data_IF_062087309356
#
_entry.id   IF_062087309356
#
_cell.length_a   1.000
_cell.length_b   1.000
_cell.length_c   1.000
_cell.angle_alpha   90.00
_cell.angle_beta   90.00
_cell.angle_gamma   90.00
#
_symmetry.space_group_name_H-M   'P 1'
#
loop_
_entity.id
_entity.type
_entity.pdbx_description
1 polymer ?
#
# COMPACT_ATOMS: atom_id res chain seq x y z
N UNK A 1 -34.35 41.82 -23.27
CA UNK A 1 -34.27 41.73 -21.67
C UNK A 1 -33.22 40.04 -21.57
N UNK A 2 -31.70 40.18 -21.13
CA UNK A 2 -31.43 39.04 -21.12
C UNK A 2 -29.93 39.69 -19.98
N UNK A 3 -30.14 39.00 -18.67
CA UNK A 3 -29.06 39.14 -17.37
C UNK A 3 -28.23 37.88 -18.12
N UNK A 4 -26.79 38.38 -18.51
CA UNK A 4 -25.28 37.36 -18.58
C UNK A 4 -24.51 37.76 -17.34
N UNK A 5 -24.91 36.94 -16.56
CA UNK A 5 -23.55 37.32 -15.17
C UNK A 5 -22.68 36.83 -15.66
N UNK A 6 -21.25 37.21 -15.92
CA UNK A 6 -19.87 36.88 -16.44
C UNK A 6 -19.49 36.74 -14.81
N UNK A 7 -19.49 35.37 -14.77
CA UNK A 7 -18.13 34.73 -13.25
C UNK A 7 -16.34 35.19 -13.69
N UNK A 8 -15.85 36.31 -13.61
CA UNK A 8 -14.85 36.52 -13.31
C UNK A 8 -13.88 35.49 -12.54
N UNK A 9 -13.30 34.03 -13.05
CA UNK A 9 -12.37 33.17 -12.18
C UNK A 9 -10.88 33.95 -12.36
N UNK A 10 -10.59 34.40 -11.20
CA UNK A 10 -8.91 34.87 -10.66
C UNK A 10 -8.05 33.58 -10.73
N UNK A 11 -7.74 32.73 -11.94
CA UNK A 11 -7.02 31.98 -11.37
C UNK A 11 -5.71 32.81 -11.35
N UNK A 12 -5.18 32.82 -10.08
CA UNK A 12 -3.61 32.93 -9.17
C UNK A 12 -3.08 32.06 -10.02
N UNK A 13 -1.65 32.03 -10.05
CA UNK A 13 -0.69 30.80 -10.09
C UNK A 13 -0.23 30.57 -9.22
N UNK A 14 -0.50 29.29 -8.74
CA UNK A 14 0.45 28.62 -7.28
C UNK A 14 1.41 28.04 -8.57
N UNK A 15 3.10 28.08 -8.23
CA UNK A 15 3.94 27.27 -9.00
C UNK A 15 3.50 25.61 -9.27
N UNK A 16 3.58 24.99 -10.65
CA UNK A 16 3.89 23.54 -10.61
C UNK A 16 4.98 23.47 -9.71
N UNK A 17 4.48 22.41 -8.91
CA UNK A 17 5.12 21.54 -8.38
C UNK A 17 5.20 20.13 -9.11
N UNK A 18 6.24 19.96 -9.76
CA UNK A 18 6.51 18.74 -10.76
C UNK A 18 5.70 17.44 -10.29
N UNK A 19 4.76 16.72 -9.94
CA UNK A 19 4.48 15.40 -9.64
C UNK A 19 5.24 14.50 -11.08
N UNK A 20 6.15 13.78 -9.91
CA UNK A 20 6.90 12.95 -9.91
C UNK A 20 6.15 11.60 -10.13
N UNK A 21 6.13 11.24 -11.27
CA UNK A 21 6.06 9.14 -11.25
C UNK A 21 6.70 8.69 -11.39
N UNK A 22 6.88 7.28 -10.35
CA UNK A 22 7.90 6.64 -10.48
C UNK A 22 7.01 5.21 -10.84
N UNK A 23 7.23 4.42 -11.25
CA UNK A 23 6.84 2.95 -11.63
C UNK A 23 7.67 2.05 -11.10
N UNK A 24 7.13 1.08 -10.07
CA UNK A 24 8.04 -0.18 -9.25
C UNK A 24 7.00 -1.39 -9.45
N UNK A 25 7.92 -2.32 -10.32
CA UNK A 25 7.85 -3.63 -9.74
C UNK A 25 7.90 -3.97 -8.21
N UNK A 26 6.87 -5.01 -7.58
CA UNK A 26 6.95 -5.43 -6.34
C UNK A 26 6.77 -6.96 -5.96
N UNK A 27 8.20 -7.81 -6.53
CA UNK A 27 8.63 -8.73 -5.90
C UNK A 27 9.01 -8.86 -4.36
N UNK A 28 8.16 -8.66 -3.22
CA UNK A 28 8.22 -8.77 -1.97
C UNK A 28 7.68 -7.37 -1.16
N UNK A 29 9.25 -6.30 -0.93
CA UNK A 29 9.24 -5.32 -0.42
C UNK A 29 9.30 -4.04 -1.35
N UNK A 30 8.95 -3.35 -1.31
CA UNK A 30 9.77 -1.68 -2.32
C UNK A 30 9.29 -0.22 -0.93
N UNK A 31 9.99 0.66 -1.20
CA UNK A 31 10.14 1.77 -0.29
C UNK A 31 11.02 2.88 -1.24
N UNK A 32 10.44 3.94 -1.36
CA UNK A 32 11.02 5.24 -1.56
C UNK A 32 11.00 6.45 -0.86
N UNK A 33 11.66 7.69 -0.98
CA UNK A 33 11.31 8.97 -0.16
C UNK A 33 11.26 9.66 -1.16
N UNK A 34 10.21 10.61 -1.00
CA UNK A 34 10.04 11.49 -1.71
C UNK A 34 10.37 13.10 -0.97
N UNK A 35 11.07 14.13 -1.64
CA UNK A 35 11.64 15.37 -1.20
C UNK A 35 10.93 16.75 -1.79
N UNK A 36 10.58 17.13 -0.95
CA UNK A 36 10.51 18.56 -1.67
C UNK A 36 11.24 19.49 -2.02
N UNK A 37 12.26 19.40 -1.68
CA UNK A 37 13.30 20.20 -1.99
C UNK A 37 13.41 21.68 -1.83
N UNK A 38 13.80 22.84 -1.47
CA UNK A 38 13.55 24.46 -1.31
C UNK A 38 11.85 24.38 -1.99
N UNK A 39 10.92 23.72 -2.07
CA UNK A 39 9.14 23.47 -1.99
C UNK A 39 9.06 24.82 -0.93
N UNK A 40 8.37 26.18 -1.44
CA UNK A 40 7.58 27.02 -0.68
C UNK A 40 7.20 26.38 0.33
N UNK A 41 7.39 27.36 1.58
CA UNK A 41 5.82 26.76 2.83
C UNK A 41 5.21 27.22 2.83
N UNK A 42 4.20 26.37 2.64
CA UNK A 42 2.07 26.63 2.51
C UNK A 42 1.98 26.37 1.13
N UNK A 43 3.30 25.68 0.24
CA UNK A 43 2.38 25.06 -1.16
C UNK A 43 2.05 23.89 -0.59
N UNK A 44 1.56 23.38 -1.98
CA UNK A 44 0.90 21.71 -1.88
C UNK A 44 1.21 21.30 -2.69
N UNK A 45 1.25 19.73 -2.69
CA UNK A 45 1.62 18.84 -3.85
C UNK A 45 0.98 17.69 -3.93
N UNK A 46 1.04 16.97 -4.62
CA UNK A 46 0.15 15.64 -5.03
C UNK A 46 1.59 14.61 -6.19
N UNK A 47 1.39 13.82 -5.07
CA UNK A 47 2.52 13.00 -5.80
C UNK A 47 1.86 12.02 -6.11
N UNK A 48 2.24 10.92 -7.09
CA UNK A 48 1.22 9.63 -7.55
C UNK A 48 2.63 8.30 -7.89
N UNK A 49 2.60 7.65 -6.47
CA UNK A 49 3.86 6.43 -7.05
C UNK A 49 2.63 5.45 -7.57
N UNK A 50 3.20 4.50 -9.09
CA UNK A 50 2.90 3.43 -9.42
C UNK A 50 2.99 2.18 -9.36
N UNK A 51 2.09 1.46 -9.10
CA UNK A 51 2.86 0.48 -7.98
C UNK A 51 2.28 -0.91 -9.61
N UNK A 52 2.91 -1.66 -9.80
CA UNK A 52 2.35 -3.01 -10.71
C UNK A 52 2.94 -4.37 -8.98
N UNK A 53 1.99 -4.75 -9.23
CA UNK A 53 2.00 -6.02 -8.11
C UNK A 53 1.79 -7.39 -9.36
N UNK A 54 2.48 -8.05 -9.76
CA UNK A 54 2.62 -8.99 -10.86
C UNK A 54 2.28 -10.38 -10.43
N UNK A 55 2.21 -10.79 -9.03
CA UNK A 55 1.78 -11.93 -8.12
C UNK A 55 0.67 -11.74 -7.88
N UNK A 56 -0.15 -13.59 -8.36
CA UNK A 56 -1.19 -13.32 -6.88
C UNK A 56 -0.79 -13.03 -5.09
N UNK A 57 -0.66 -11.78 -5.07
CA UNK A 57 -0.31 -11.30 -3.36
C UNK A 57 -1.64 -10.19 -2.99
N UNK A 58 -1.90 -10.51 -1.47
CA UNK A 58 -1.66 -9.35 -1.08
C UNK A 58 -0.81 -8.55 -0.47
N UNK A 59 -1.19 -7.28 -0.88
CA UNK A 59 -0.47 -5.92 -0.81
C UNK A 59 -0.15 -5.15 0.75
N UNK A 60 0.55 -4.46 1.38
CA UNK A 60 0.22 -3.65 2.05
C UNK A 60 1.20 -2.21 2.08
N UNK A 61 0.06 -1.31 1.52
CA UNK A 61 0.84 0.14 0.86
C UNK A 61 0.98 1.17 2.00
N UNK A 62 1.56 2.04 2.26
CA UNK A 62 1.47 3.20 3.30
C UNK A 62 3.24 4.81 3.41
N UNK A 63 2.46 5.54 3.73
CA UNK A 63 3.05 6.37 3.66
C UNK A 63 3.17 6.91 4.80
N UNK A 64 4.32 7.81 5.48
CA UNK A 64 4.68 8.53 6.58
C UNK A 64 5.22 9.75 6.08
N UNK A 65 4.37 10.99 6.87
CA UNK A 65 5.38 12.17 6.66
C UNK A 65 6.41 12.44 7.49
N UNK A 66 7.12 13.05 7.20
CA UNK A 66 8.53 13.47 7.90
C UNK A 66 8.77 14.76 8.28
N UNK A 67 8.87 14.90 9.73
CA UNK A 67 9.09 16.09 10.88
C UNK A 67 10.49 16.87 11.08
N UNK A 68 11.34 17.15 10.59
CA UNK A 68 12.59 17.17 11.00
C UNK A 68 12.87 18.79 11.75
N UNK A 69 12.67 19.20 12.76
CA UNK A 69 13.15 20.12 14.08
C UNK A 69 12.83 21.28 12.67
N UNK A 70 11.01 21.55 12.36
CA UNK A 70 11.02 22.67 11.29
C UNK A 70 11.34 22.73 10.05
N UNK A 71 12.33 21.85 9.86
CA UNK A 71 13.51 22.36 8.47
C UNK A 71 12.58 21.95 7.09
N UNK A 72 12.29 20.62 7.64
CA UNK A 72 11.83 19.78 6.72
C UNK A 72 10.07 19.31 7.27
N UNK A 73 8.70 19.67 6.36
CA UNK A 73 7.68 19.14 7.59
C UNK A 73 6.35 19.09 6.43
N UNK A 74 5.43 18.31 6.25
CA UNK A 74 4.26 18.15 6.11
C UNK A 74 3.12 18.45 6.75
N UNK A 75 2.43 18.94 6.42
CA UNK A 75 1.16 18.69 7.14
C UNK A 75 -0.18 18.75 6.10
N UNK A 76 -1.12 18.22 6.78
CA UNK A 76 -2.55 18.10 5.25
C UNK A 76 -2.33 16.92 4.95
N UNK A 77 -1.55 16.05 5.46
CA UNK A 77 -1.29 14.79 5.05
C UNK A 77 -1.74 13.86 4.72
N UNK A 78 -2.06 13.24 3.60
CA UNK A 78 -3.36 12.49 2.93
C UNK A 78 -2.74 11.15 2.25
N UNK A 79 -3.00 9.75 1.90
CA UNK A 79 -2.85 9.02 1.16
C UNK A 79 -4.26 8.65 0.97
N UNK A 80 -4.10 8.11 -0.68
CA UNK A 80 -5.20 7.38 -1.77
C UNK A 80 -4.62 6.46 -2.46
N UNK A 81 -5.48 5.12 -2.57
CA UNK A 81 -5.11 4.28 -3.32
C UNK A 81 -6.35 4.53 -4.09
N UNK A 82 -5.65 4.20 -5.84
CA UNK A 82 -6.95 4.13 -7.19
C UNK A 82 -6.32 2.85 -7.91
N UNK A 83 -7.43 1.92 -7.78
CA UNK A 83 -7.26 1.08 -9.12
C UNK A 83 -7.46 1.43 -10.43
N UNK A 84 -6.16 1.61 -11.36
CA UNK A 84 -5.80 1.92 -12.57
C UNK A 84 -7.14 0.77 -13.23
N UNK A 85 -6.94 0.03 -13.23
CA UNK A 85 -7.81 -1.33 -14.00
C UNK A 85 -9.71 -1.04 -14.16
N UNK A 86 -10.20 -0.47 -12.46
CA UNK A 86 -11.17 -0.43 -12.17
C UNK A 86 -11.54 1.08 -12.61
N UNK A 87 -10.25 1.98 -12.39
CA UNK A 87 -10.76 3.58 -12.22
C UNK A 87 -11.53 3.62 -11.24
N UNK A 88 -11.63 3.20 -9.68
CA UNK A 88 -11.85 4.11 -8.58
C UNK A 88 -10.99 4.02 -7.85
N UNK A 89 -11.43 4.59 -6.32
CA UNK A 89 -10.55 4.47 -5.21
C UNK A 89 -10.99 3.44 -4.55
N UNK A 90 -9.64 2.76 -4.01
CA UNK A 90 -10.10 1.52 -3.06
C UNK A 90 -10.02 2.22 -1.69
N UNK A 91 -9.33 3.03 -1.39
CA UNK A 91 -9.42 3.56 -0.12
C UNK A 91 -8.80 5.41 -0.14
N UNK A 92 -9.05 5.95 0.83
CA UNK A 92 -9.22 7.69 0.62
C UNK A 92 -8.78 8.11 2.51
N UNK A 93 -7.71 8.67 2.62
CA UNK A 93 -7.41 8.94 4.80
C UNK A 93 -8.25 10.38 4.51
N UNK A 94 -8.35 10.44 6.01
CA UNK A 94 -8.84 12.15 6.28
C UNK A 94 -7.38 12.43 5.67
N UNK A 95 -7.65 14.13 5.70
CA UNK A 95 -6.61 14.87 5.98
C UNK A 95 -5.81 15.35 7.33
N UNK A 96 -4.90 15.26 7.49
CA UNK A 96 -4.43 15.33 9.41
C UNK A 96 -3.49 16.26 8.76
N UNK A 97 -3.73 17.48 9.78
CA UNK A 97 -2.75 18.70 9.84
C UNK A 97 -1.54 18.49 10.66
N UNK A 98 -1.06 17.02 11.43
CA UNK A 98 0.21 17.12 12.10
C UNK A 98 0.94 16.00 11.01
N UNK A 99 2.30 16.75 11.81
CA UNK A 99 3.33 15.98 11.19
C UNK A 99 3.66 14.89 11.28
N UNK A 100 4.55 14.14 10.69
CA UNK A 100 4.65 12.47 11.69
C UNK A 100 3.20 11.66 11.21
N UNK A 101 2.74 11.84 10.84
CA UNK A 101 1.28 11.15 10.25
C UNK A 101 1.61 9.91 9.47
N UNK A 102 1.37 8.42 9.58
CA UNK A 102 1.50 7.42 8.93
C UNK A 102 -0.36 6.90 8.55
N UNK A 103 0.05 6.20 7.05
CA UNK A 103 -1.39 5.50 6.79
C UNK A 103 -0.41 4.58 5.79
N UNK A 104 -1.46 3.54 6.33
CA UNK A 104 -1.83 2.18 5.34
C UNK A 104 -2.91 1.96 4.86
N UNK A 105 -2.85 0.90 3.84
CA UNK A 105 -4.33 0.06 3.19
C UNK A 105 -3.80 -1.20 2.98
N UNK A 106 -4.51 -2.16 2.83
CA UNK A 106 -4.49 -3.69 1.99
C UNK A 106 -4.97 -3.16 0.56
N UNK A 107 -3.99 -3.80 -0.11
CA UNK A 107 -4.43 -4.15 -1.39
C UNK A 107 -4.78 -5.38 -1.36
N UNK A 108 -6.26 -5.80 -2.11
CA UNK A 108 -6.68 -7.08 -2.26
C UNK A 108 -5.62 -8.55 -2.73
N UNK A 109 -5.93 -8.40 -4.25
CA UNK A 109 -5.38 -8.85 -5.25
C UNK A 109 -4.06 -7.86 -6.03
N UNK A 110 -3.30 -8.57 -7.17
CA UNK A 110 -2.49 -8.50 -8.27
C UNK A 110 -3.31 -7.28 -9.12
N UNK A 111 -2.02 -6.58 -9.74
CA UNK A 111 -2.79 -5.49 -10.72
C UNK A 111 -2.23 -3.82 -10.48
N UNK A 112 -2.37 -3.26 -11.28
CA UNK A 112 -1.81 -1.63 -11.38
C UNK A 112 -2.60 -0.66 -10.33
N UNK A 113 -1.96 -0.32 -9.54
CA UNK A 113 -2.45 0.95 -8.58
C UNK A 113 -1.72 2.39 -8.24
N UNK A 114 -1.99 3.18 -8.41
CA UNK A 114 -2.04 4.42 -7.93
C UNK A 114 -2.11 4.56 -6.77
N UNK A 115 -1.08 4.78 -5.73
CA UNK A 115 -0.81 5.72 -4.71
C UNK A 115 -0.52 7.16 -4.78
N UNK A 116 -1.43 7.76 -4.52
CA UNK A 116 -1.64 9.36 -4.64
C UNK A 116 -1.68 9.68 -3.20
N UNK A 117 -0.30 10.08 -2.79
CA UNK A 117 0.15 10.96 -1.56
C UNK A 117 0.26 12.45 -1.88
N UNK A 118 -0.90 13.05 -0.78
CA UNK A 118 -0.67 14.84 -0.83
C UNK A 118 -0.38 15.45 0.31
N UNK A 119 -0.28 16.90 0.32
CA UNK A 119 -0.15 17.21 1.80
C UNK A 119 0.63 18.83 1.07
N UNK A 120 0.82 19.38 2.23
CA UNK A 120 0.98 21.31 2.45
C UNK A 120 2.53 21.32 3.17
N UNK A 121 3.25 21.72 2.77
CA UNK A 121 4.49 22.05 3.08
C UNK A 121 4.75 22.66 4.01
N UNK A 122 5.39 22.69 5.51
CA UNK A 122 5.36 23.25 6.58
C UNK A 122 6.79 23.45 6.84
N UNK A 123 7.79 22.81 6.23
CA UNK A 123 9.18 22.99 7.08
C UNK A 123 9.51 24.26 5.79
N UNK A 124 10.66 25.07 6.63
CA UNK A 124 10.94 26.26 5.83
C UNK A 124 11.73 26.00 4.70
N UNK A 125 12.94 24.71 4.57
CA UNK A 125 13.02 24.30 3.42
C UNK A 125 12.84 22.96 2.46
N UNK A 126 11.46 23.00 2.60
CA UNK A 126 10.57 22.13 1.97
C UNK A 126 10.13 20.81 2.90
N UNK A 127 9.43 19.44 2.45
CA UNK A 127 8.96 18.51 2.86
C UNK A 127 9.35 17.44 2.35
N UNK A 128 9.19 16.95 3.19
CA UNK A 128 9.77 14.75 2.97
C UNK A 128 8.44 13.79 3.46
N UNK A 129 8.46 12.43 2.64
CA UNK A 129 8.02 11.74 3.34
C UNK A 129 8.35 10.37 2.69
N UNK A 130 8.18 9.06 3.48
CA UNK A 130 8.53 8.00 2.60
C UNK A 130 7.29 7.22 2.67
N UNK A 131 7.13 6.54 1.34
CA UNK A 131 6.52 5.39 1.12
C UNK A 131 6.79 3.77 0.99
N UNK A 132 6.54 3.07 1.37
CA UNK A 132 6.31 1.90 1.17
C UNK A 132 5.78 0.53 0.74
N UNK A 133 5.65 -0.53 0.14
CA UNK A 133 4.85 -1.30 0.11
C UNK A 133 4.93 -2.64 0.35
N UNK A 134 4.73 -3.78 1.17
CA UNK A 134 5.02 -4.99 1.44
C UNK A 134 4.36 -5.62 0.47
N UNK A 135 4.41 -7.33 0.14
CA UNK A 135 3.80 -8.24 -0.62
C UNK A 135 4.05 -9.41 -0.02
N UNK A 136 2.70 -10.21 0.35
CA UNK A 136 2.55 -11.12 0.94
C UNK A 136 2.35 -12.11 0.24
N UNK A 137 2.93 -13.64 -0.60
CA UNK A 137 2.05 -14.74 -1.58
C UNK A 137 1.06 -15.27 -1.05
N UNK A 138 -0.16 -14.93 -1.36
CA UNK A 138 -1.59 -15.85 -1.14
C UNK A 138 -0.78 -17.04 -1.57
N UNK A 139 -1.49 -18.19 -0.49
CA UNK A 139 -0.95 -19.37 -0.43
C UNK A 139 -2.38 -20.11 -1.67
N UNK A 140 -1.35 -20.36 -3.04
CA UNK A 140 -2.77 -21.09 -3.40
C UNK A 140 -3.24 -22.24 -2.92
N UNK A 141 -4.60 -22.44 -3.79
CA UNK A 141 -5.55 -23.43 -3.15
C UNK A 141 -5.36 -25.18 -3.60
N UNK A 142 -4.17 -25.34 -4.11
CA UNK A 142 -3.59 -26.49 -4.06
C UNK A 142 -2.73 -26.80 -2.81
N UNK A 143 -2.25 -25.67 -2.43
CA UNK A 143 -1.28 -26.30 -1.00
C UNK A 143 -2.15 -26.24 0.12
N UNK A 144 -3.11 -25.91 -0.03
CA UNK A 144 -4.26 -26.48 1.33
C UNK A 144 -5.04 -27.56 0.94
N UNK A 145 -5.31 -27.97 -0.28
CA UNK A 145 -5.69 -29.71 -0.31
C UNK A 145 -4.69 -30.25 -0.33
N UNK A 146 -3.29 -30.22 -0.68
CA UNK A 146 -2.06 -30.92 -0.20
C UNK A 146 -1.69 -30.74 1.32
N UNK A 147 -1.89 -30.21 2.27
CA UNK A 147 -1.99 -30.40 3.60
C UNK A 147 -2.94 -30.59 4.03
N UNK A 148 -4.35 -30.97 3.30
CA UNK A 148 -5.80 -31.87 4.07
C UNK A 148 -5.17 -32.90 3.50
N UNK A 149 -4.63 -33.21 2.14
CA UNK A 149 -4.41 -34.58 1.30
C UNK A 149 -3.21 -35.38 2.58
N UNK A 150 -2.33 -34.56 3.06
CA UNK A 150 -0.86 -35.06 4.33
C UNK A 150 -1.77 -35.49 5.39
N UNK A 151 -2.24 -34.74 5.75
CA UNK A 151 -3.35 -34.51 7.40
C UNK A 151 -4.08 -36.01 7.35
N UNK A 152 -5.19 -36.24 6.03
CA UNK A 152 -5.50 -37.57 5.83
C UNK A 152 -4.50 -38.62 6.04
N UNK A 153 -3.64 -38.49 5.40
CA UNK A 153 -2.86 -40.07 4.75
C UNK A 153 -1.91 -40.25 6.56
N UNK A 154 -1.80 -38.78 7.75
CA UNK A 154 -1.19 -39.05 8.67
C UNK A 154 -2.39 -39.50 9.34
N UNK A 155 -3.44 -39.85 9.39
CA UNK A 155 -4.55 -40.23 10.11
C UNK A 155 -5.06 -41.55 9.73
N UNK A 156 -4.62 -41.82 8.74
CA UNK A 156 -4.56 -43.40 8.20
C UNK A 156 -3.75 -44.09 8.53
N UNK A 157 -2.09 -43.58 8.84
CA UNK A 157 -1.22 -44.45 8.78
C UNK A 157 -1.36 -44.39 10.38
N UNK A 158 -1.95 -43.70 11.09
CA UNK A 158 -1.88 -43.68 12.30
C UNK A 158 -2.79 -45.39 13.04
N UNK A 159 -3.85 -45.22 12.40
CA UNK A 159 -4.64 -46.31 12.27
C UNK A 159 -4.84 -47.46 12.17
N UNK A 160 -3.46 -47.79 11.09
CA UNK A 160 -2.70 -48.78 10.60
C UNK A 160 -1.42 -49.45 11.81
N UNK A 161 -1.03 -48.70 12.66
CA UNK A 161 0.01 -48.85 13.47
C UNK A 161 -0.54 -49.58 14.71
N UNK A 162 -1.72 -49.53 15.09
CA UNK A 162 -2.53 -49.87 16.36
C UNK A 162 -2.97 -51.42 16.38
N UNK A 163 -2.53 -52.13 14.91
CA UNK A 163 -3.54 -53.46 14.84
C UNK A 163 -2.61 -54.85 14.63
N UNK A 164 -1.04 -54.37 14.88
CA UNK A 164 -0.17 -55.57 14.71
C UNK A 164 -0.03 -55.33 16.55
N UNK A 165 -0.81 -56.30 17.22
CA UNK A 165 -0.19 -57.20 17.84
C UNK A 165 -0.12 -58.89 17.53
N UNK A 166 0.75 -59.30 17.08
CA UNK A 166 0.95 -60.60 16.67
C UNK A 166 0.46 -61.40 17.70
N UNK A 167 -0.87 -62.36 17.66
CA UNK A 167 -1.23 -63.41 18.69
C UNK A 167 0.25 -64.96 18.83
N UNK A 168 0.94 -64.58 19.36
CA UNK A 168 1.80 -65.83 19.60
C UNK A 168 0.79 -66.67 20.73
N UNK A 169 -0.02 -67.14 20.11
CA UNK A 169 -0.56 -68.70 20.35
C UNK A 169 0.54 -69.06 20.13
N UNK A 170 1.09 -70.14 21.22
CA UNK A 170 1.09 -71.47 21.77
C UNK A 170 2.20 -72.74 20.73
N UNK A 171 3.22 -72.63 21.31
CA UNK A 171 3.81 -74.15 21.37
C UNK A 171 4.52 -74.82 22.32
N UNK A 172 4.17 -76.49 22.44
CA UNK A 172 4.32 -77.14 23.32
C UNK A 172 3.71 -77.16 24.42
#
# INVERSE_FOLDING_TARGET
MLRKILFLVLMLGAGQVFADVTVVDVPGEASTTFLHLGAAQGSTFTDTWSLDITDEAVAVAGAVSLSLAKTYGITDFALSVYDVATSTYLAVTELVTDSGTFWSFTIPSSGLYDLLISGTISGSSGGAYVAGIVTAAIPEPGVYLLILVGLVGLFISKRQRSTRIPTMMQAA
#
